data_IF_664842316666
#
_entry.id   IF_664842316666
#
_cell.length_a   1.000
_cell.length_b   1.000
_cell.length_c   1.000
_cell.angle_alpha   90.00
_cell.angle_beta   90.00
_cell.angle_gamma   90.00
#
_symmetry.space_group_name_H-M   'P 1'
#
loop_
_entity.id
_entity.type
_entity.pdbx_description
1 polymer ?
#
# COMPACT_ATOMS: atom_id res chain seq x y z
N UNK A 1 -48.57 -8.46 11.25
CA UNK A 1 -47.88 -9.94 11.19
C UNK A 1 -47.37 -10.12 12.24
N UNK A 2 -47.48 -11.46 12.37
CA UNK A 2 -47.31 -12.58 13.59
C UNK A 2 -46.13 -13.47 12.98
N UNK A 3 -45.52 -13.72 14.37
CA UNK A 3 -43.86 -14.39 13.84
C UNK A 3 -44.34 -15.94 13.72
N UNK A 4 -42.96 -16.46 12.50
CA UNK A 4 -43.74 -18.11 11.80
C UNK A 4 -42.83 -18.58 11.88
N UNK A 5 -42.96 -19.55 12.18
CA UNK A 5 -41.83 -20.97 12.14
C UNK A 5 -41.95 -21.81 10.45
N UNK A 6 -40.98 -22.18 10.39
CA UNK A 6 -40.77 -22.42 8.77
C UNK A 6 -39.64 -23.53 8.58
N UNK A 7 -39.52 -24.39 8.15
CA UNK A 7 -38.46 -25.25 7.38
C UNK A 7 -37.45 -25.20 6.30
N UNK A 8 -38.28 -24.20 5.53
CA UNK A 8 -37.40 -23.06 4.38
C UNK A 8 -38.23 -22.23 3.77
N UNK A 9 -37.62 -21.64 3.16
CA UNK A 9 -38.09 -20.63 2.45
C UNK A 9 -37.56 -20.55 0.92
N UNK A 10 -38.61 -20.71 -0.04
CA UNK A 10 -38.50 -20.48 -1.30
C UNK A 10 -39.14 -19.11 -2.27
N UNK A 11 -37.68 -18.43 -2.78
CA UNK A 11 -38.25 -17.49 -3.88
C UNK A 11 -37.70 -17.53 -4.95
N UNK A 12 -38.86 -18.11 -6.24
CA UNK A 12 -38.40 -18.53 -6.80
C UNK A 12 -39.68 -18.22 -7.66
N UNK A 13 -40.20 -18.50 -8.98
CA UNK A 13 -41.04 -19.28 -10.32
C UNK A 13 -40.62 -19.60 -11.53
N UNK A 14 -41.06 -20.43 -11.99
CA UNK A 14 -40.37 -21.43 -13.34
C UNK A 14 -39.39 -20.61 -14.25
N UNK A 15 -39.41 -19.58 -14.53
CA UNK A 15 -39.00 -18.51 -15.48
C UNK A 15 -38.74 -17.05 -15.07
N UNK A 16 -38.05 -15.95 -15.61
CA UNK A 16 -37.62 -14.75 -14.84
C UNK A 16 -36.79 -14.38 -14.37
N UNK A 17 -36.66 -13.28 -13.98
CA UNK A 17 -35.43 -12.17 -13.63
C UNK A 17 -36.60 -11.94 -12.33
N UNK A 18 -37.06 -11.86 -11.93
CA UNK A 18 -38.26 -11.46 -10.63
C UNK A 18 -37.25 -11.32 -9.04
N UNK A 19 -37.36 -10.34 -8.74
CA UNK A 19 -36.56 -9.91 -7.71
C UNK A 19 -37.84 -9.91 -6.41
N UNK A 20 -37.60 -10.29 -5.66
CA UNK A 20 -38.45 -10.83 -4.05
C UNK A 20 -38.24 -10.10 -2.74
N UNK A 21 -38.92 -9.22 -2.06
CA UNK A 21 -39.10 -8.32 -1.00
C UNK A 21 -39.72 -9.09 0.48
N UNK A 22 -38.87 -9.33 1.18
CA UNK A 22 -40.32 -10.43 2.51
C UNK A 22 -39.69 -9.19 3.64
N UNK A 23 -40.93 -8.39 3.71
CA UNK A 23 -40.80 -7.36 4.55
C UNK A 23 -42.00 -7.54 5.87
N UNK A 24 -41.78 -7.29 7.23
CA UNK A 24 -43.08 -7.12 8.15
C UNK A 24 -43.31 -5.55 8.22
N UNK A 25 -44.69 -5.24 8.04
CA UNK A 25 -45.71 -4.17 8.84
C UNK A 25 -44.93 -3.74 10.61
N UNK A 26 -45.29 -4.91 11.42
CA UNK A 26 -45.28 -5.36 12.61
C UNK A 26 -43.41 -5.10 13.03
N UNK A 27 -43.38 -5.42 14.04
CA UNK A 27 -42.35 -5.97 15.29
C UNK A 27 -42.59 -7.90 14.67
N UNK A 28 -42.98 -8.32 13.20
CA UNK A 28 -42.56 -9.67 12.99
C UNK A 28 -41.05 -10.33 12.72
N UNK A 29 -40.84 -11.69 12.80
CA UNK A 29 -39.61 -12.42 13.04
C UNK A 29 -40.22 -13.91 12.12
N UNK A 30 -39.11 -14.14 11.67
CA UNK A 30 -39.44 -15.48 11.09
C UNK A 30 -37.94 -16.52 12.04
N UNK A 31 -38.48 -17.84 12.19
CA UNK A 31 -37.97 -18.34 12.94
C UNK A 31 -37.79 -19.68 12.08
N UNK A 32 -36.84 -19.68 11.56
CA UNK A 32 -36.22 -20.88 10.62
C UNK A 32 -36.14 -22.70 12.00
N UNK A 33 -36.57 -23.72 11.81
CA UNK A 33 -36.82 -24.41 12.32
C UNK A 33 -36.20 -25.83 11.74
N UNK A 34 -36.30 -26.74 12.63
CA UNK A 34 -35.89 -28.50 11.93
C UNK A 34 -34.63 -28.74 11.62
N UNK A 35 -34.16 -29.76 11.83
CA UNK A 35 -32.74 -30.01 11.57
C UNK A 35 -32.05 -29.83 10.65
N UNK A 36 -32.54 -29.23 9.39
CA UNK A 36 -31.42 -28.84 8.31
C UNK A 36 -33.05 -27.36 7.38
N UNK A 37 -32.51 -26.68 8.24
CA UNK A 37 -33.23 -25.14 7.22
C UNK A 37 -32.73 -24.53 5.95
N UNK A 38 -32.84 -24.02 5.41
CA UNK A 38 -32.44 -23.78 3.79
C UNK A 38 -33.50 -22.55 3.14
N UNK A 39 -32.81 -21.70 2.40
CA UNK A 39 -33.33 -20.42 1.84
C UNK A 39 -32.46 -20.80 0.16
N UNK A 40 -34.12 -21.18 -0.61
CA UNK A 40 -33.64 -21.18 -2.27
C UNK A 40 -33.91 -20.18 -2.68
N UNK A 41 -33.38 -19.18 -3.47
CA UNK A 41 -33.54 -18.20 -4.60
C UNK A 41 -33.44 -18.87 -5.74
N UNK A 42 -33.86 -19.01 -6.39
CA UNK A 42 -33.68 -19.55 -8.57
C UNK A 42 -33.91 -18.97 -8.88
N UNK A 43 -34.56 -17.22 -9.41
CA UNK A 43 -34.52 -16.05 -10.08
C UNK A 43 -33.19 -15.23 -10.12
N UNK A 44 -33.51 -13.97 -9.55
CA UNK A 44 -32.82 -12.56 -9.14
C UNK A 44 -32.09 -13.17 -8.10
N UNK A 45 -33.13 -11.52 -7.14
CA UNK A 45 -32.16 -11.78 -5.83
C UNK A 45 -33.62 -11.90 -4.84
N UNK A 46 -33.53 -12.31 -3.26
CA UNK A 46 -34.44 -11.77 -2.76
C UNK A 46 -33.80 -11.34 -1.15
N UNK A 47 -34.65 -10.11 -0.75
CA UNK A 47 -34.32 -9.42 0.55
C UNK A 47 -35.20 -9.83 1.17
N UNK A 48 -34.44 -10.80 2.40
CA UNK A 48 -34.89 -10.35 3.81
C UNK A 48 -34.69 -9.24 4.67
N UNK A 49 -36.02 -8.59 4.73
CA UNK A 49 -36.02 -7.10 5.62
C UNK A 49 -36.61 -7.54 6.98
N UNK A 50 -36.87 -8.56 7.46
CA UNK A 50 -37.47 -9.20 8.86
C UNK A 50 -36.15 -9.62 9.31
N UNK A 51 -36.30 -9.87 10.79
CA UNK A 51 -35.15 -10.80 11.97
C UNK A 51 -35.62 -12.13 11.24
N UNK A 52 -34.57 -13.00 11.62
CA UNK A 52 -34.19 -14.26 11.42
C UNK A 52 -33.89 -14.77 12.92
N UNK A 53 -34.34 -15.90 12.97
CA UNK A 53 -33.98 -16.94 14.13
C UNK A 53 -33.83 -18.24 13.90
N UNK A 54 -33.51 -18.89 15.26
CA UNK A 54 -33.56 -20.38 14.82
C UNK A 54 -31.53 -20.64 15.50
N UNK A 55 -31.99 -22.36 15.35
CA UNK A 55 -30.59 -22.78 16.33
C UNK A 55 -29.78 -22.91 15.81
N UNK A 56 -30.35 -24.08 14.29
CA UNK A 56 -29.23 -25.21 13.42
C UNK A 56 -28.57 -24.27 11.89
N UNK A 57 -28.84 -22.72 11.82
CA UNK A 57 -28.63 -22.11 10.73
C UNK A 57 -29.05 -22.30 9.94
N UNK A 58 -28.72 -22.20 8.49
CA UNK A 58 -29.60 -22.52 7.29
C UNK A 58 -28.41 -22.84 5.99
N UNK A 59 -29.12 -23.45 5.06
CA UNK A 59 -28.01 -23.63 3.70
C UNK A 59 -28.63 -22.76 2.89
N UNK A 60 -28.20 -21.59 2.23
CA UNK A 60 -28.64 -20.77 0.73
C UNK A 60 -27.94 -22.34 -0.14
N UNK A 61 -29.49 -22.28 -0.55
CA UNK A 61 -29.91 -22.59 -2.34
C UNK A 61 -29.58 -22.12 -3.58
N UNK A 62 -29.57 -22.71 -4.29
CA UNK A 62 -30.02 -22.21 -6.18
C UNK A 62 -29.36 -20.87 -6.34
N UNK A 63 -29.12 -20.54 -7.87
CA UNK A 63 -27.91 -19.44 -7.67
C UNK A 63 -28.19 -17.69 -8.02
N UNK A 64 -29.36 -17.26 -7.02
CA UNK A 64 -30.08 -16.13 -7.15
C UNK A 64 -29.45 -15.39 -5.77
N UNK A 65 -29.11 -14.08 -5.61
CA UNK A 65 -28.56 -13.65 -4.85
C UNK A 65 -30.00 -13.25 -3.73
N UNK A 66 -29.07 -14.22 -2.15
CA UNK A 66 -29.74 -13.50 -1.00
C UNK A 66 -29.29 -12.31 -0.11
N UNK A 67 -30.47 -11.10 0.32
CA UNK A 67 -29.54 -10.15 1.00
C UNK A 67 -30.32 -10.27 2.60
N UNK A 68 -29.73 -9.62 3.39
CA UNK A 68 -29.95 -10.35 4.90
C UNK A 68 -29.77 -8.78 5.35
N UNK A 69 -31.17 -8.17 5.51
CA UNK A 69 -31.15 -6.40 5.18
C UNK A 69 -31.50 -6.23 6.60
N UNK A 70 -31.83 -7.25 7.64
CA UNK A 70 -32.01 -6.87 9.11
C UNK A 70 -31.21 -7.58 9.97
N UNK A 71 -30.95 -6.80 11.43
CA UNK A 71 -30.82 -7.32 12.64
C UNK A 71 -31.09 -9.18 12.26
N UNK A 72 -30.32 -9.78 12.55
CA UNK A 72 -30.99 -11.24 12.71
C UNK A 72 -30.55 -11.90 14.13
N UNK A 73 -30.88 -13.08 14.76
CA UNK A 73 -30.44 -13.18 15.85
C UNK A 73 -30.23 -15.25 15.70
N UNK A 74 -30.29 -15.53 14.55
CA UNK A 74 -30.17 -16.79 13.95
C UNK A 74 -28.61 -17.14 14.77
N UNK A 75 -28.77 -18.99 14.85
CA UNK A 75 -27.46 -19.19 15.11
C UNK A 75 -26.95 -20.40 14.63
N UNK A 76 -25.89 -21.44 14.99
CA UNK A 76 -25.70 -22.20 14.30
C UNK A 76 -24.52 -21.90 12.70
N UNK A 77 -24.88 -23.28 11.94
CA UNK A 77 -24.07 -22.64 11.08
C UNK A 77 -24.67 -22.31 9.94
N UNK A 78 -24.19 -21.45 8.79
CA UNK A 78 -24.83 -20.44 7.59
C UNK A 78 -23.80 -21.59 6.42
N UNK A 79 -24.18 -22.43 5.87
CA UNK A 79 -23.89 -23.20 4.32
C UNK A 79 -24.52 -22.12 2.90
N UNK A 80 -23.13 -21.72 2.60
CA UNK A 80 -23.30 -20.82 1.45
C UNK A 80 -23.76 -21.24 -0.09
N UNK A 81 -23.94 -22.50 0.01
CA UNK A 81 -24.41 -23.29 -1.08
C UNK A 81 -24.67 -24.67 -0.44
N UNK A 82 -25.22 -25.51 -1.42
CA UNK A 82 -25.76 -26.77 -1.27
C UNK A 82 -24.66 -27.66 -1.80
N UNK A 83 -23.68 -26.94 -1.09
CA UNK A 83 -21.80 -27.98 -1.48
C UNK A 83 -21.61 -28.76 -2.68
N UNK A 84 -20.58 -29.79 -3.21
CA UNK A 84 -20.30 -30.39 -4.31
C UNK A 84 -21.13 -31.15 -5.38
N UNK A 85 -21.91 -31.84 -4.83
CA UNK A 85 -22.81 -32.49 -5.43
C UNK A 85 -23.77 -32.29 -6.12
N UNK A 86 -24.09 -30.93 -6.73
CA UNK A 86 -25.25 -30.17 -7.42
C UNK A 86 -24.61 -29.55 -8.90
N UNK A 87 -23.32 -29.40 -8.68
CA UNK A 87 -22.88 -29.25 -10.03
C UNK A 87 -23.49 -27.50 -10.83
N UNK A 88 -24.07 -26.93 -9.90
CA UNK A 88 -24.59 -25.52 -10.33
C UNK A 88 -23.90 -24.51 -9.44
N UNK A 89 -24.02 -22.66 -9.17
CA UNK A 89 -23.67 -21.89 -8.93
C UNK A 89 -24.63 -21.58 -8.28
N UNK A 90 -24.18 -21.68 -6.49
CA UNK A 90 -25.46 -21.18 -5.38
C UNK A 90 -25.38 -19.71 -4.84
N UNK A 91 -25.23 -18.81 -6.24
CA UNK A 91 -25.43 -17.43 -6.01
C UNK A 91 -24.62 -16.65 -4.66
N UNK A 92 -25.15 -15.71 -3.88
CA UNK A 92 -24.53 -15.09 -3.12
C UNK A 92 -25.49 -14.82 -1.87
N UNK A 93 -24.89 -14.38 -0.97
CA UNK A 93 -25.35 -14.35 0.23
C UNK A 93 -24.59 -12.90 0.98
N UNK A 94 -25.70 -11.97 0.75
CA UNK A 94 -25.32 -10.48 1.18
C UNK A 94 -25.98 -9.90 2.41
N UNK A 95 -24.96 -9.95 3.50
CA UNK A 95 -24.69 -8.93 4.62
C UNK A 95 -24.96 -7.46 4.45
N UNK A 96 -25.86 -7.04 5.03
CA UNK A 96 -26.30 -5.76 3.78
C UNK A 96 -26.65 -5.09 5.49
N UNK A 97 -26.44 -5.31 6.71
CA UNK A 97 -26.62 -4.81 8.02
C UNK A 97 -25.35 -5.04 8.97
N UNK A 98 -25.23 -4.19 9.65
CA UNK A 98 -24.37 -5.06 10.47
C UNK A 98 -24.42 -6.07 11.55
N UNK A 99 -25.56 -6.20 11.73
CA UNK A 99 -26.35 -7.41 12.50
C UNK A 99 -26.42 -8.47 11.69
N UNK A 100 -26.08 -8.46 10.22
CA UNK A 100 -27.01 -9.36 9.88
C UNK A 100 -26.49 -11.01 9.84
N UNK A 101 -25.00 -11.21 10.48
CA UNK A 101 -24.90 -12.34 10.26
C UNK A 101 -25.40 -13.01 11.76
N UNK A 102 -25.99 -11.98 12.74
CA UNK A 102 -26.77 -12.60 13.64
C UNK A 102 -25.82 -13.15 14.96
N UNK A 103 -26.13 -14.68 15.56
CA UNK A 103 -25.38 -15.63 16.37
C UNK A 103 -24.83 -16.54 16.06
N UNK A 104 -24.63 -16.27 14.20
CA UNK A 104 -23.95 -17.67 13.68
C UNK A 104 -22.64 -18.20 14.11
N UNK A 105 -22.58 -19.53 13.97
CA UNK A 105 -21.05 -19.87 14.70
C UNK A 105 -20.10 -19.86 13.52
N UNK A 106 -20.58 -20.23 12.08
CA UNK A 106 -19.67 -20.48 11.20
C UNK A 106 -20.33 -20.08 10.04
N UNK A 107 -19.59 -19.55 8.96
CA UNK A 107 -19.87 -19.30 7.57
C UNK A 107 -18.98 -20.56 6.74
N UNK A 108 -19.42 -21.19 6.00
CA UNK A 108 -19.07 -22.16 4.65
C UNK A 108 -19.71 -21.79 3.23
N UNK A 109 -18.44 -22.35 2.52
CA UNK A 109 -18.63 -22.09 1.33
C UNK A 109 -18.16 -23.72 1.26
N UNK A 110 -19.38 -24.26 0.65
CA UNK A 110 -18.21 -25.99 0.39
C UNK A 110 -17.93 -26.43 -0.92
N UNK A 111 -18.86 -25.78 -2.28
CA UNK A 111 -18.92 -25.85 -3.18
C UNK A 111 -16.90 -26.11 -3.74
N UNK A 112 -16.50 -26.66 -4.83
CA UNK A 112 -15.14 -26.83 -4.77
C UNK A 112 -15.18 -27.13 -6.06
N UNK A 113 -16.68 -27.46 -7.04
CA UNK A 113 -16.42 -27.95 -8.41
C UNK A 113 -16.50 -27.06 -9.65
N UNK A 114 -16.42 -26.91 -11.02
CA UNK A 114 -16.92 -26.14 -12.06
C UNK A 114 -16.16 -24.70 -12.08
N UNK A 115 -16.00 -24.39 -13.30
CA UNK A 115 -15.58 -23.19 -13.67
C UNK A 115 -16.38 -21.92 -13.72
N UNK A 116 -17.76 -22.56 -13.87
CA UNK A 116 -18.70 -21.36 -13.75
C UNK A 116 -19.53 -21.45 -12.25
N UNK A 117 -19.17 -22.26 -11.18
CA UNK A 117 -19.77 -22.66 -9.99
C UNK A 117 -19.16 -21.90 -9.05
N UNK A 118 -20.23 -21.30 -8.46
CA UNK A 118 -19.68 -20.52 -6.70
C UNK A 118 -21.13 -19.87 -5.98
N UNK A 119 -20.30 -19.92 -4.73
CA UNK A 119 -20.87 -19.01 -3.98
C UNK A 119 -19.91 -18.05 -2.75
N UNK A 120 -20.43 -16.93 -2.94
CA UNK A 120 -20.12 -16.11 -2.30
C UNK A 120 -20.39 -15.18 -1.19
N UNK A 121 -19.78 -15.48 -0.14
CA UNK A 121 -20.43 -14.07 1.02
C UNK A 121 -20.18 -12.70 0.59
N UNK A 122 -21.15 -11.68 0.06
CA UNK A 122 -20.78 -10.31 0.23
C UNK A 122 -21.19 -9.52 1.32
N UNK A 123 -20.71 -8.49 1.76
CA UNK A 123 -20.75 -7.40 2.98
C UNK A 123 -20.97 -5.83 2.25
N UNK A 124 -22.25 -5.62 1.99
CA UNK A 124 -22.77 -4.45 1.60
C UNK A 124 -22.76 -3.34 2.83
N UNK A 125 -22.05 -2.83 3.47
CA UNK A 125 -21.51 -1.88 4.58
C UNK A 125 -21.93 -0.21 4.14
N UNK A 126 -22.81 -0.02 2.98
CA UNK A 126 -23.52 1.17 3.17
C UNK A 126 -24.53 1.63 3.81
N UNK A 127 -25.30 0.75 4.30
CA UNK A 127 -25.94 0.95 5.69
C UNK A 127 -25.06 1.71 7.02
N UNK A 128 -23.72 0.93 6.92
CA UNK A 128 -22.90 0.94 8.18
C UNK A 128 -22.00 -0.28 8.42
N UNK A 129 -21.10 0.03 9.43
CA UNK A 129 -19.87 -1.33 8.66
C UNK A 129 -20.02 -2.54 9.48
N UNK A 130 -19.99 -3.54 9.21
CA UNK A 130 -20.45 -4.97 8.97
C UNK A 130 -19.25 -5.32 9.74
N UNK A 131 -19.07 -6.21 11.08
CA UNK A 131 -18.22 -6.95 11.51
C UNK A 131 -18.69 -8.32 11.33
N UNK A 132 -17.60 -9.55 10.76
CA UNK A 132 -17.75 -10.59 10.98
C UNK A 132 -17.16 -11.33 11.69
N UNK A 133 -17.66 -11.86 12.98
CA UNK A 133 -17.12 -12.97 14.04
C UNK A 133 -16.83 -13.97 13.78
N UNK A 134 -17.28 -14.73 12.89
CA UNK A 134 -17.77 -15.98 12.57
C UNK A 134 -16.26 -16.46 11.99
N UNK A 135 -16.17 -17.72 12.64
CA UNK A 135 -15.13 -18.66 11.53
C UNK A 135 -15.80 -18.54 9.92
N UNK A 136 -15.03 -18.55 9.34
CA UNK A 136 -15.09 -18.74 7.78
C UNK A 136 -14.33 -19.34 7.21
N UNK A 137 -15.14 -20.96 6.36
CA UNK A 137 -14.40 -21.91 5.76
C UNK A 137 -15.00 -21.89 4.75
N UNK A 138 -13.66 -21.62 3.63
CA UNK A 138 -14.04 -21.82 2.33
C UNK A 138 -12.99 -22.96 1.47
N UNK A 139 -13.83 -23.53 0.81
CA UNK A 139 -12.99 -24.67 -0.50
C UNK A 139 -12.73 -24.01 -1.40
N UNK A 140 -11.66 -24.26 -2.11
CA UNK A 140 -10.47 -24.25 -2.64
C UNK A 140 -11.11 -24.53 -3.78
N UNK A 141 -11.57 -23.11 -4.93
CA UNK A 141 -11.97 -23.59 -6.34
C UNK A 141 -11.05 -22.67 -7.70
N UNK A 142 -11.34 -23.68 -8.67
CA UNK A 142 -10.24 -23.17 -9.92
C UNK A 142 -10.87 -22.41 -10.68
N UNK A 143 -11.36 -20.88 -10.22
CA UNK A 143 -12.10 -19.99 -11.00
C UNK A 143 -12.01 -18.66 -10.57
N UNK A 144 -12.73 -18.05 -10.88
CA UNK A 144 -12.23 -16.18 -10.54
C UNK A 144 -13.36 -15.43 -10.14
N UNK A 145 -14.72 -16.64 -9.18
CA UNK A 145 -15.50 -15.97 -8.62
C UNK A 145 -15.06 -15.84 -7.36
N UNK A 146 -15.73 -14.73 -6.58
CA UNK A 146 -14.99 -14.60 -5.28
C UNK A 146 -15.49 -15.78 -4.28
N UNK A 147 -14.91 -15.63 -3.25
CA UNK A 147 -15.28 -16.42 -2.39
C UNK A 147 -16.33 -15.51 -1.06
N UNK A 148 -15.28 -14.68 -1.16
CA UNK A 148 -15.87 -13.24 -0.36
C UNK A 148 -15.61 -11.61 -1.10
N UNK A 149 -16.60 -10.85 -0.89
CA UNK A 149 -16.76 -9.86 -1.89
C UNK A 149 -17.42 -8.50 -0.90
N UNK A 150 -16.09 -7.66 -0.56
CA UNK A 150 -16.82 -6.55 0.03
C UNK A 150 -17.51 -5.31 -1.01
N UNK A 151 -18.55 -5.12 -1.87
CA UNK A 151 -19.36 -4.79 -2.27
C UNK A 151 -19.33 -2.86 -2.14
N UNK A 152 -19.37 -2.64 -0.43
CA UNK A 152 -18.84 -1.50 -0.37
C UNK A 152 -19.10 -1.07 1.33
N UNK A 153 -18.41 0.15 1.97
CA UNK A 153 -18.51 0.74 3.10
C UNK A 153 -16.74 0.01 3.84
N UNK A 154 -16.96 0.22 4.91
CA UNK A 154 -15.59 0.30 5.89
C UNK A 154 -16.12 -1.47 6.78
N UNK A 155 -15.78 -2.63 6.40
CA UNK A 155 -16.34 -4.00 6.25
C UNK A 155 -15.28 -4.66 7.41
N UNK A 156 -15.41 -5.32 8.50
CA UNK A 156 -14.37 -6.24 9.40
C UNK A 156 -14.62 -7.56 9.35
N UNK A 157 -13.76 -8.96 9.06
CA UNK A 157 -13.84 -9.74 9.38
C UNK A 157 -12.58 -10.39 10.40
N UNK A 158 -13.32 -10.32 11.77
CA UNK A 158 -12.84 -10.41 13.02
C UNK A 158 -12.78 -11.87 12.91
N UNK A 159 -13.29 -12.36 13.05
CA UNK A 159 -12.68 -14.50 12.79
C UNK A 159 -12.23 -14.84 11.76
N UNK A 160 -11.46 -16.07 12.38
CA UNK A 160 -10.40 -16.89 11.34
C UNK A 160 -10.95 -17.43 9.88
N UNK A 161 -10.38 -17.09 8.46
CA UNK A 161 -10.68 -17.23 7.31
C UNK A 161 -9.88 -18.87 7.17
N UNK A 162 -10.49 -19.69 6.99
CA UNK A 162 -9.86 -21.04 6.65
C UNK A 162 -9.89 -21.31 5.11
N UNK A 163 -8.85 -21.77 4.11
CA UNK A 163 -8.94 -22.19 3.10
C UNK A 163 -9.02 -23.82 3.47
N UNK A 164 -9.86 -25.08 2.70
CA UNK A 164 -9.55 -26.35 3.09
C UNK A 164 -9.83 -27.37 1.68
N UNK A 165 -10.38 -27.54 1.14
CA UNK A 165 -10.80 -29.16 0.31
C UNK A 165 -10.70 -28.20 -1.17
N UNK A 166 -10.43 -29.28 -2.23
CA UNK A 166 -10.60 -28.55 -3.68
C UNK A 166 -9.94 -28.16 -4.38
N UNK A 167 -9.79 -27.35 -5.24
CA UNK A 167 -8.98 -26.74 -6.32
C UNK A 167 -7.78 -25.96 -5.78
N UNK A 168 -7.61 -24.90 -6.06
CA UNK A 168 -6.26 -24.49 -5.68
C UNK A 168 -6.65 -22.74 -5.53
N UNK A 169 -7.58 -22.33 -5.14
CA UNK A 169 -8.25 -20.71 -5.08
C UNK A 169 -8.93 -20.25 -4.22
N UNK A 170 -8.64 -19.36 -3.43
CA UNK A 170 -9.45 -18.87 -2.82
C UNK A 170 -9.90 -17.61 -3.01
N UNK A 171 -10.86 -16.45 -3.21
CA UNK A 171 -10.64 -15.08 -4.18
C UNK A 171 -11.32 -14.54 -3.38
N UNK A 172 -10.82 -13.19 -2.58
CA UNK A 172 -11.20 -12.13 -2.29
C UNK A 172 -11.11 -10.76 -2.81
N UNK A 173 -12.56 -10.44 -2.90
CA UNK A 173 -12.30 -9.31 -3.62
C UNK A 173 -13.15 -8.12 -2.70
N UNK A 174 -12.41 -6.63 -3.10
CA UNK A 174 -13.32 -5.62 -2.52
C UNK A 174 -13.63 -4.56 -3.21
N UNK A 175 -14.73 -4.43 -3.75
CA UNK A 175 -14.84 -3.38 -4.91
C UNK A 175 -14.84 -1.71 -4.74
N UNK A 176 -15.25 -1.90 -3.41
CA UNK A 176 -15.71 -0.41 -2.59
C UNK A 176 -15.21 -0.12 -1.50
N UNK A 177 -14.61 0.87 -0.73
CA UNK A 177 -14.28 1.16 0.90
C UNK A 177 -12.95 0.05 0.99
N UNK A 178 -13.14 -0.25 2.38
CA UNK A 178 -12.48 -0.72 3.18
C UNK A 178 -12.54 -2.15 3.71
N UNK A 179 -12.01 -3.43 3.22
CA UNK A 179 -12.23 -4.60 3.61
C UNK A 179 -11.00 -5.06 4.97
N UNK A 180 -11.08 -4.68 5.92
CA UNK A 180 -10.18 -5.36 7.25
C UNK A 180 -10.33 -6.87 7.98
N UNK A 181 -9.34 -7.75 7.07
CA UNK A 181 -9.22 -8.86 8.00
C UNK A 181 -8.49 -8.94 9.05
N UNK A 182 -8.96 -8.95 10.21
CA UNK A 182 -8.17 -8.67 11.42
C UNK A 182 -7.50 -9.74 12.53
N UNK A 183 -7.74 -11.52 11.45
CA UNK A 183 -7.35 -12.82 12.01
C UNK A 183 -6.48 -13.16 10.69
N UNK A 184 -5.60 -14.37 11.02
CA UNK A 184 -5.11 -15.00 10.16
C UNK A 184 -6.02 -15.63 9.22
N UNK A 185 -5.07 -15.66 7.77
CA UNK A 185 -5.73 -16.54 6.60
C UNK A 185 -4.96 -17.60 6.80
N UNK A 186 -5.73 -18.82 7.20
CA UNK A 186 -4.77 -20.46 6.54
C UNK A 186 -5.41 -21.75 5.97
N UNK A 187 -4.35 -22.53 5.51
CA UNK A 187 -4.52 -23.49 5.03
C UNK A 187 -4.31 -24.25 5.91
N UNK A 188 -6.07 -24.97 5.73
CA UNK A 188 -6.19 -26.22 6.41
C UNK A 188 -6.29 -27.47 6.00
N UNK A 189 -6.51 -27.46 5.17
CA UNK A 189 -6.91 -28.90 4.21
C UNK A 189 -5.46 -29.46 4.14
N UNK A 190 -6.00 -30.60 3.55
CA UNK A 190 -4.78 -32.16 3.29
C UNK A 190 -3.87 -32.10 2.32
N UNK A 191 -4.06 -31.25 1.28
CA UNK A 191 -3.61 -31.18 -0.09
C UNK A 191 -2.07 -30.73 0.17
N UNK A 192 -0.97 -31.63 -0.09
CA UNK A 192 0.40 -30.73 -0.39
C UNK A 192 0.53 -30.19 -1.46
N UNK A 193 0.02 -29.66 -2.66
CA UNK A 193 -0.29 -28.99 -3.75
C UNK A 193 -0.59 -27.62 -3.85
N UNK A 194 0.27 -27.07 -4.58
CA UNK A 194 -0.15 -25.56 -4.10
C UNK A 194 -1.54 -24.89 -4.23
N UNK A 195 -1.80 -23.66 -3.18
CA UNK A 195 -2.66 -22.82 -3.42
C UNK A 195 -2.27 -21.58 -3.00
N UNK A 196 -3.46 -21.31 -3.22
CA UNK A 196 -3.13 -19.50 -3.74
C UNK A 196 -4.43 -18.55 -3.03
N UNK A 197 -3.97 -17.25 -2.25
CA UNK A 197 -4.99 -16.38 -1.94
C UNK A 197 -4.69 -15.45 -3.00
N UNK A 198 -5.70 -14.80 -4.16
CA UNK A 198 -6.47 -13.79 -5.13
C UNK A 198 -7.03 -12.88 -4.61
N UNK A 199 -6.51 -11.51 -4.14
CA UNK A 199 -6.92 -10.58 -4.10
C UNK A 199 -7.34 -9.75 -5.71
N UNK A 200 -8.93 -8.97 -5.24
CA UNK A 200 -9.47 -8.77 -6.65
C UNK A 200 -10.22 -7.12 -6.04
N UNK A 201 -10.73 -6.54 -6.98
CA UNK A 201 -11.49 -5.24 -6.65
C UNK A 201 -10.81 -3.85 -6.96
N UNK A 202 -11.21 -2.73 -6.73
CA UNK A 202 -10.63 -1.35 -6.67
C UNK A 202 -10.49 -0.89 -5.54
N UNK A 203 -11.06 -1.37 -4.41
CA UNK A 203 -11.07 -0.76 -2.60
C UNK A 203 -9.60 -1.18 -2.30
N UNK A 204 -9.80 -1.02 -1.01
CA UNK A 204 -8.82 -1.68 -0.47
C UNK A 204 -9.35 -2.63 0.73
N UNK A 205 -7.89 -3.86 0.71
CA UNK A 205 -7.84 -5.13 1.26
C UNK A 205 -6.80 -5.11 2.52
N UNK A 206 -7.20 -4.59 3.76
CA UNK A 206 -6.19 -4.83 4.81
C UNK A 206 -5.94 -5.73 5.64
N UNK A 207 -4.95 -7.23 5.28
CA UNK A 207 -4.90 -8.21 6.29
C UNK A 207 -3.94 -7.58 7.34
N UNK A 208 -5.08 -7.37 8.23
CA UNK A 208 -3.72 -7.21 9.75
C UNK A 208 -3.32 -8.60 10.00
N UNK A 209 -4.35 -9.64 10.29
CA UNK A 209 -3.74 -10.95 10.42
C UNK A 209 -2.48 -11.23 9.63
N UNK A 210 -1.54 -12.61 10.04
CA UNK A 210 -1.10 -12.87 9.28
C UNK A 210 -1.56 -13.81 7.80
N UNK A 211 -0.99 -14.04 6.87
CA UNK A 211 -0.97 -15.10 5.84
C UNK A 211 0.11 -16.28 6.21
N UNK A 212 -0.68 -17.25 6.80
CA UNK A 212 0.24 -18.44 7.34
C UNK A 212 0.71 -19.42 5.94
N UNK A 213 2.06 -19.82 6.58
CA UNK A 213 2.05 -21.12 5.75
C UNK A 213 1.17 -22.21 6.30
N UNK A 214 1.00 -23.21 5.30
CA UNK A 214 0.70 -24.52 5.59
C UNK A 214 1.09 -25.59 6.12
N UNK A 215 0.54 -25.90 7.67
CA UNK A 215 0.87 -27.15 8.50
C UNK A 215 1.28 -27.94 7.71
N UNK A 216 1.13 -28.49 6.74
CA UNK A 216 0.72 -29.81 5.51
C UNK A 216 2.23 -29.37 4.57
N UNK A 217 3.29 -28.38 4.69
CA UNK A 217 3.83 -27.81 3.52
C UNK A 217 3.43 -27.33 2.12
N UNK A 218 2.07 -27.49 2.54
CA UNK A 218 1.41 -26.62 0.73
C UNK A 218 1.87 -25.37 0.44
N UNK A 219 2.54 -25.36 -0.90
CA UNK A 219 3.06 -23.84 -0.79
C UNK A 219 1.67 -23.15 -0.99
N UNK A 220 1.52 -21.75 0.03
CA UNK A 220 0.74 -21.07 -0.19
C UNK A 220 1.64 -19.64 -1.04
N UNK A 221 0.68 -19.41 -2.04
CA UNK A 221 1.12 -17.84 -3.12
C UNK A 221 -0.07 -16.73 -2.82
N UNK A 222 0.60 -15.40 -2.79
CA UNK A 222 -0.39 -14.43 -2.96
C UNK A 222 -0.94 -13.46 -4.63
N UNK A 223 -1.74 -14.02 -4.62
CA UNK A 223 -1.60 -13.33 -5.99
C UNK A 223 -2.85 -11.54 -5.95
N UNK A 224 -2.72 -10.86 -6.58
CA UNK A 224 -3.26 -9.66 -6.73
C UNK A 224 -3.67 -9.38 -8.15
N UNK A 225 -4.71 -9.41 -8.50
CA UNK A 225 -5.17 -8.67 -10.12
C UNK A 225 -5.96 -7.59 -10.17
N UNK A 226 -6.74 -7.32 -9.15
CA UNK A 226 -7.27 -5.81 -9.23
C UNK A 226 -6.82 -4.49 -9.49
N UNK A 227 -7.12 -3.06 -9.25
CA UNK A 227 -6.48 -2.08 -9.50
C UNK A 227 -6.28 -1.38 -8.09
N UNK A 228 -7.33 -2.05 -7.12
CA UNK A 228 -7.24 -1.82 -5.57
C UNK A 228 -5.74 -1.73 -5.25
N UNK A 229 -6.00 -1.75 -3.49
CA UNK A 229 -4.92 -1.99 -2.87
C UNK A 229 -5.18 -3.31 -2.01
N UNK A 230 -3.66 -4.20 -1.63
CA UNK A 230 -3.46 -5.02 -0.87
C UNK A 230 -2.36 -4.84 0.33
N UNK A 231 -3.13 -4.09 1.18
CA UNK A 231 -1.92 -4.09 2.21
C UNK A 231 -1.71 -5.22 3.71
N UNK A 232 -0.40 -5.60 3.59
CA UNK A 232 -0.21 -6.79 4.12
C UNK A 232 0.10 -6.09 5.49
N UNK A 233 0.05 -6.00 6.97
CA UNK A 233 0.32 -5.74 8.10
C UNK A 233 1.00 -6.32 9.30
N UNK A 234 0.56 -8.45 8.78
CA UNK A 234 0.90 -9.16 9.64
C UNK A 234 2.86 -9.82 9.34
N UNK A 235 3.16 -10.28 9.98
CA UNK A 235 4.13 -11.25 9.72
C UNK A 235 3.43 -12.51 8.56
N UNK A 236 4.05 -12.25 7.20
CA UNK A 236 3.15 -13.40 6.73
C UNK A 236 4.71 -14.42 6.35
N UNK A 237 3.69 -15.42 6.21
CA UNK A 237 5.06 -16.90 6.83
C UNK A 237 4.80 -17.91 5.63
N UNK A 238 3.48 -17.50 4.58
CA UNK A 238 3.07 -18.11 2.86
C UNK A 238 4.77 -18.50 2.84
N UNK A 239 4.95 -19.62 2.02
CA UNK A 239 5.82 -20.25 1.54
C UNK A 239 5.85 -20.35 -0.11
N UNK A 240 4.55 -19.99 -0.65
CA UNK A 240 4.61 -19.67 -2.29
C UNK A 240 5.06 -17.94 -2.25
N UNK A 241 5.21 -18.09 -4.03
CA UNK A 241 5.25 -16.79 -4.75
C UNK A 241 4.19 -15.64 -4.31
N UNK A 242 4.97 -14.25 -3.95
CA UNK A 242 3.53 -13.26 -4.25
C UNK A 242 4.40 -12.50 -5.76
N UNK A 243 3.05 -12.46 -6.30
CA UNK A 243 2.66 -12.13 -7.94
C UNK A 243 1.64 -10.64 -7.81
N UNK A 244 1.95 -9.80 -8.16
CA UNK A 244 1.53 -8.11 -8.01
C UNK A 244 0.94 -7.82 -9.74
N UNK A 245 0.20 -8.34 -10.42
CA UNK A 245 -0.03 -8.42 -11.26
C UNK A 245 -0.46 -7.38 -11.96
N UNK A 246 -1.53 -6.41 -10.79
CA UNK A 246 -2.10 -4.96 -10.92
C UNK A 246 -1.91 -4.41 -9.91
N UNK A 247 -2.66 -3.48 -9.78
CA UNK A 247 -3.11 -2.52 -8.49
C UNK A 247 -1.52 -2.40 -7.67
N UNK A 248 -1.67 -2.34 -6.35
CA UNK A 248 -0.84 -1.93 -5.30
C UNK A 248 -0.67 -2.70 -4.24
N UNK A 249 0.42 -3.28 -3.97
CA UNK A 249 0.57 -4.12 -2.86
C UNK A 249 1.28 -3.49 -1.95
N UNK A 250 0.81 -3.15 -0.84
CA UNK A 250 1.05 -1.86 0.39
C UNK A 250 1.98 -3.06 1.55
N UNK A 251 3.19 -3.20 1.78
CA UNK A 251 4.02 -3.96 2.86
C UNK A 251 3.47 -2.94 4.02
N UNK A 252 3.30 -3.32 4.92
CA UNK A 252 3.84 -2.58 6.18
C UNK A 252 3.71 -3.65 7.73
N UNK A 253 3.79 -4.77 7.16
CA UNK A 253 4.26 -5.88 8.33
C UNK A 253 5.63 -6.43 7.49
N UNK A 254 5.42 -7.77 7.88
CA UNK A 254 6.27 -8.44 7.34
C UNK A 254 6.48 -9.41 6.18
N UNK A 255 6.94 -10.04 5.05
CA UNK A 255 6.73 -11.28 4.20
C UNK A 255 7.97 -11.58 4.24
N UNK A 256 8.06 -13.12 5.05
CA UNK A 256 9.03 -13.92 5.27
C UNK A 256 8.76 -15.06 3.60
N UNK A 257 8.67 -15.49 2.50
CA UNK A 257 7.95 -15.78 1.86
C UNK A 257 8.91 -15.77 0.74
N UNK A 258 8.50 -16.30 -0.55
CA UNK A 258 9.63 -17.20 -1.50
C UNK A 258 10.15 -16.21 -2.76
N UNK A 259 9.74 -15.05 -2.51
CA UNK A 259 10.10 -14.07 -3.67
C UNK A 259 8.87 -13.14 -4.07
N UNK A 260 8.71 -11.76 -4.63
CA UNK A 260 7.79 -10.65 -5.08
C UNK A 260 8.04 -10.38 -6.16
N UNK A 261 7.02 -11.18 -6.98
CA UNK A 261 7.15 -10.33 -8.49
C UNK A 261 6.12 -9.06 -8.77
N UNK A 262 6.37 -7.94 -9.69
CA UNK A 262 5.64 -6.69 -9.21
C UNK A 262 5.52 -6.18 -10.82
N UNK A 263 4.14 -6.43 -11.36
CA UNK A 263 3.97 -5.52 -12.31
C UNK A 263 3.03 -4.19 -12.68
N UNK A 264 2.41 -4.65 -11.08
CA UNK A 264 1.75 -3.21 -10.22
C UNK A 264 2.62 -2.34 -10.16
N UNK A 265 2.48 -1.37 -8.55
CA UNK A 265 3.26 -1.37 -7.66
C UNK A 265 2.96 -1.80 -6.33
N UNK A 266 4.47 -1.88 -5.87
CA UNK A 266 4.90 -2.04 -4.31
C UNK A 266 5.22 -0.91 -3.56
N UNK A 267 4.71 -0.52 -2.62
CA UNK A 267 4.39 0.17 -1.17
C UNK A 267 5.33 0.00 -0.31
N UNK A 268 5.88 0.66 0.74
CA UNK A 268 6.52 0.05 1.91
C UNK A 268 5.75 0.87 2.77
N UNK A 269 6.21 0.96 3.84
CA UNK A 269 7.00 0.74 4.59
C UNK A 269 7.81 -0.36 5.27
N UNK A 270 7.11 -1.68 4.96
CA UNK A 270 7.56 -2.77 5.23
C UNK A 270 9.05 -3.70 5.46
N UNK A 271 8.82 -4.67 5.76
CA UNK A 271 10.24 -5.37 5.74
C UNK A 271 9.55 -6.52 4.74
N UNK A 272 10.80 -7.18 3.77
CA UNK A 272 10.41 -8.13 2.49
C UNK A 272 11.99 -8.83 3.19
N UNK A 273 12.45 -9.91 3.43
CA UNK A 273 13.00 -11.22 3.90
C UNK A 273 12.79 -12.21 2.45
N UNK A 274 12.45 -11.58 1.35
CA UNK A 274 12.39 -12.65 -0.05
C UNK A 274 12.97 -11.72 -1.02
N UNK A 275 13.37 -12.40 -1.98
CA UNK A 275 13.83 -11.47 -3.30
C UNK A 275 12.98 -10.93 -3.81
N UNK A 276 12.93 -9.72 -4.36
CA UNK A 276 12.20 -8.69 -5.22
C UNK A 276 12.45 -8.30 -6.34
N UNK A 277 11.24 -8.53 -7.27
CA UNK A 277 11.82 -7.96 -8.76
C UNK A 277 10.54 -6.85 -8.93
N UNK A 278 11.07 -5.49 -9.24
CA UNK A 278 10.30 -5.19 -10.14
C UNK A 278 10.25 -5.38 -11.68
N UNK A 279 9.25 -5.68 -12.33
CA UNK A 279 9.09 -5.65 -13.69
C UNK A 279 9.20 -4.75 -14.64
N UNK A 280 9.34 -4.93 -16.14
CA UNK A 280 9.03 -3.33 -16.81
C UNK A 280 8.35 -2.36 -16.82
N UNK A 281 6.96 -3.20 -16.64
CA UNK A 281 5.64 -2.06 -16.28
C UNK A 281 5.65 -1.56 -14.36
N UNK A 282 6.14 -2.43 -13.85
CA UNK A 282 6.07 -2.15 -12.41
C UNK A 282 6.80 -1.06 -11.91
N UNK A 283 6.11 -0.55 -10.70
CA UNK A 283 6.35 0.39 -9.79
C UNK A 283 6.79 0.70 -8.82
N UNK A 284 8.17 0.57 -7.89
CA UNK A 284 8.08 0.78 -6.32
C UNK A 284 8.67 2.18 -5.64
N UNK A 285 7.80 2.61 -4.98
CA UNK A 285 7.77 3.74 -3.90
C UNK A 285 8.00 3.52 -2.49
N UNK A 286 7.58 4.31 -1.73
CA UNK A 286 7.53 3.88 -0.12
C UNK A 286 6.05 4.22 -0.07
N UNK A 287 5.36 5.44 -0.27
CA UNK A 287 4.00 5.54 0.24
C UNK A 287 3.49 7.33 0.03
N UNK A 288 2.79 7.46 1.12
CA UNK A 288 2.41 9.07 0.66
C UNK A 288 3.43 9.91 1.87
N UNK A 289 4.01 9.42 2.90
CA UNK A 289 4.87 9.96 3.99
C UNK A 289 6.88 9.42 3.54
N UNK A 290 7.49 10.18 4.06
CA UNK A 290 8.70 9.67 3.80
C UNK A 290 9.04 8.65 4.83
N UNK A 291 9.49 7.45 4.21
CA UNK A 291 9.81 6.13 5.19
C UNK A 291 10.90 5.40 4.55
N UNK A 292 11.08 3.84 5.07
CA UNK A 292 11.92 3.22 4.22
C UNK A 292 11.47 1.68 3.66
N UNK A 293 11.63 1.14 3.07
CA UNK A 293 11.44 -0.14 2.44
C UNK A 293 12.36 -1.07 3.32
N UNK A 294 12.64 -2.02 3.84
CA UNK A 294 13.48 -2.92 4.07
C UNK A 294 13.17 -4.04 3.05
N UNK A 295 14.69 -4.50 2.71
CA UNK A 295 14.34 -5.84 1.24
C UNK A 295 15.74 -6.82 2.11
N UNK A 296 16.02 -7.59 3.09
CA UNK A 296 17.11 -8.28 3.54
C UNK A 296 16.96 -9.71 2.51
N UNK A 297 17.28 -9.04 0.70
CA UNK A 297 17.23 -9.87 -0.15
C UNK A 297 17.95 -9.53 -1.27
N UNK A 298 17.93 -10.35 -2.52
CA UNK A 298 18.08 -9.38 -3.79
C UNK A 298 16.86 -8.81 -4.31
N UNK A 299 17.12 -7.27 -4.91
CA UNK A 299 16.59 -6.65 -5.72
C UNK A 299 16.86 -6.71 -6.83
N UNK A 300 15.98 -6.74 -7.56
CA UNK A 300 16.04 -6.24 -8.96
C UNK A 300 14.86 -5.11 -9.98
N UNK A 301 15.75 -4.01 -10.45
CA UNK A 301 14.88 -3.39 -10.69
C UNK A 301 14.50 -3.31 -12.58
N UNK A 302 13.61 -3.58 -13.26
CA UNK A 302 13.25 -3.47 -14.59
C UNK A 302 12.47 -2.13 -14.62
N UNK A 303 11.64 -2.05 -13.77
CA UNK A 303 10.50 -0.59 -14.27
C UNK A 303 10.93 0.43 -13.41
N UNK A 304 9.91 1.27 -12.93
CA UNK A 304 10.37 2.29 -12.04
C UNK A 304 10.20 2.44 -10.38
N UNK A 305 11.64 3.07 -10.12
CA UNK A 305 11.48 3.79 -8.75
C UNK A 305 11.18 4.99 -8.53
N UNK A 306 10.32 5.19 -7.64
CA UNK A 306 9.74 6.62 -7.76
C UNK A 306 9.86 7.31 -5.59
N UNK A 307 11.04 8.04 -5.71
CA UNK A 307 11.62 8.21 -4.27
C UNK A 307 11.05 9.60 -3.76
N UNK A 308 10.59 10.26 -2.80
CA UNK A 308 10.73 11.64 -2.31
C UNK A 308 12.03 11.73 -1.61
N UNK A 309 12.28 13.15 -1.47
CA UNK A 309 13.43 14.02 -0.60
C UNK A 309 12.89 15.00 -0.16
N UNK A 310 13.62 15.13 1.11
CA UNK A 310 12.79 16.26 1.97
C UNK A 310 13.82 17.20 3.11
N UNK A 311 13.27 18.49 2.76
CA UNK A 311 14.52 19.61 3.61
C UNK A 311 13.14 20.60 4.24
N UNK A 312 13.31 20.23 6.09
CA UNK A 312 12.44 20.54 6.71
C UNK A 312 13.60 21.43 7.84
N UNK A 313 14.25 22.45 7.31
CA UNK A 313 15.06 23.41 8.19
C UNK A 313 16.34 22.88 8.28
N UNK A 314 17.21 22.55 8.78
CA UNK A 314 18.59 21.46 8.66
C UNK A 314 18.08 19.89 8.39
N UNK A 315 17.06 19.84 8.84
CA UNK A 315 16.43 18.14 8.29
C UNK A 315 16.36 17.57 7.27
N UNK A 316 16.77 17.06 6.74
CA UNK A 316 17.58 16.31 5.59
C UNK A 316 16.73 14.58 5.51
N UNK A 317 15.65 14.28 5.07
CA UNK A 317 15.22 12.91 4.57
C UNK A 317 14.74 12.73 3.81
N UNK A 318 14.58 11.38 3.20
CA UNK A 318 14.20 10.84 2.11
C UNK A 318 13.43 9.41 2.24
N UNK A 319 13.13 8.99 1.21
CA UNK A 319 12.23 7.57 1.23
C UNK A 319 13.75 6.94 0.73
N UNK A 320 13.62 5.33 1.26
CA UNK A 320 14.98 4.53 1.24
C UNK A 320 14.26 3.46 1.30
N UNK A 321 14.76 2.44 0.05
CA UNK A 321 15.32 0.83 -0.44
C UNK A 321 16.29 0.61 0.51
N UNK A 322 16.33 -0.23 1.74
CA UNK A 322 17.36 -0.20 2.78
C UNK A 322 17.08 -1.84 2.90
N UNK A 323 18.45 -2.61 3.35
CA UNK A 323 18.43 -4.21 4.07
C UNK A 323 19.06 -4.92 2.79
N UNK A 324 19.32 -4.20 1.48
CA UNK A 324 19.92 -5.11 0.05
C UNK A 324 20.73 -5.78 -0.16
N UNK A 325 21.14 -7.22 -0.07
CA UNK A 325 21.74 -8.11 0.24
C UNK A 325 22.53 -7.74 -1.37
N UNK A 326 22.22 -7.31 -2.68
CA UNK A 326 22.57 -7.10 -3.95
C UNK A 326 21.38 -6.57 -4.84
N UNK A 327 21.43 -5.15 -4.84
CA UNK A 327 20.67 -4.34 -5.91
C UNK A 327 21.17 -4.95 -7.60
N UNK A 328 20.54 -4.97 -8.30
CA UNK A 328 20.08 -5.20 -9.86
C UNK A 328 19.77 -3.86 -10.72
N UNK A 329 20.23 -2.41 -10.86
CA UNK A 329 19.33 -1.75 -11.49
C UNK A 329 19.62 -1.49 -12.94
N UNK A 330 18.36 -1.46 -13.34
CA UNK A 330 18.25 -1.02 -14.83
C UNK A 330 16.85 -0.11 -14.72
N UNK A 331 15.89 0.23 -15.80
CA UNK A 331 14.70 0.45 -15.98
C UNK A 331 14.75 2.34 -15.40
N UNK A 332 14.04 2.80 -14.73
CA UNK A 332 13.95 4.19 -14.47
C UNK A 332 14.21 4.55 -12.80
N UNK A 333 14.43 5.89 -12.40
CA UNK A 333 14.81 6.56 -11.00
C UNK A 333 14.02 7.85 -11.26
N UNK A 334 13.19 7.70 -10.59
CA UNK A 334 12.24 9.06 -10.73
C UNK A 334 12.65 9.44 -9.20
N UNK A 335 12.88 10.88 -8.75
CA UNK A 335 12.99 11.65 -7.31
C UNK A 335 12.64 12.75 -7.28
N UNK A 336 11.18 12.89 -6.44
CA UNK A 336 10.65 14.14 -6.29
C UNK A 336 11.16 14.92 -4.72
N UNK A 337 11.02 16.41 -5.37
CA UNK A 337 11.27 16.82 -3.80
C UNK A 337 10.01 17.31 -3.30
N UNK A 338 9.91 17.39 -1.89
CA UNK A 338 8.53 17.83 -1.05
C UNK A 338 9.11 18.41 0.01
N UNK A 339 8.67 19.74 0.64
CA UNK A 339 8.80 20.44 1.51
C UNK A 339 9.75 21.83 1.05
N UNK A 340 10.07 22.24 1.98
CA UNK A 340 11.24 23.50 1.49
C UNK A 340 12.49 23.08 0.37
N UNK A 341 12.70 24.51 -0.65
CA UNK A 341 13.96 24.42 -1.50
C UNK A 341 15.08 23.72 -0.77
N UNK A 342 15.96 22.63 -1.53
CA UNK A 342 16.88 21.89 -1.68
C UNK A 342 18.02 23.17 -1.73
N UNK A 343 18.95 22.82 -0.80
CA UNK A 343 20.37 23.92 -0.97
C UNK A 343 21.66 22.60 -0.90
N UNK A 344 22.84 23.72 -1.40
CA UNK A 344 24.35 23.11 -1.66
C UNK A 344 24.43 22.25 -0.19
N UNK A 345 24.85 21.11 -0.28
CA UNK A 345 25.57 19.99 0.63
C UNK A 345 24.53 19.28 0.57
N UNK A 346 23.07 19.07 0.51
CA UNK A 346 21.98 18.47 1.14
C UNK A 346 22.60 16.90 0.20
N UNK A 347 22.20 16.03 0.83
CA UNK A 347 22.73 14.52 0.92
C UNK A 347 21.59 13.54 1.00
N UNK A 348 20.64 12.81 0.13
CA UNK A 348 20.08 12.02 0.41
C UNK A 348 20.53 10.70 -0.01
N UNK A 349 20.46 9.32 0.79
CA UNK A 349 20.66 7.96 0.55
C UNK A 349 19.61 6.90 0.31
N UNK A 350 19.20 7.26 -1.24
CA UNK A 350 18.05 6.60 -1.88
C UNK A 350 18.14 5.19 -1.12
N UNK A 351 19.41 4.58 -1.83
CA UNK A 351 19.73 3.05 -1.48
C UNK A 351 20.55 2.91 -0.93
N UNK A 352 20.19 1.37 0.03
CA UNK A 352 21.39 0.98 0.87
C UNK A 352 21.42 -0.87 0.64
N UNK A 353 22.33 -0.83 -0.53
CA UNK A 353 22.97 -2.70 -0.69
C UNK A 353 24.47 -2.49 0.04
N UNK A 354 24.48 -3.93 0.24
CA UNK A 354 25.86 -4.62 -0.30
C UNK A 354 26.67 -4.28 -1.27
N UNK A 355 26.08 -4.81 -2.16
CA UNK A 355 26.64 -4.48 -3.30
C UNK A 355 24.99 -4.13 -4.93
N UNK A 356 26.04 -2.83 -4.97
CA UNK A 356 25.21 -2.56 -6.57
C UNK A 356 25.94 -2.67 -7.86
N UNK A 357 24.73 -3.43 -8.65
CA UNK A 357 25.16 -3.60 -9.80
C UNK A 357 23.94 -3.35 -11.07
N UNK A 358 24.94 -3.03 -12.01
CA UNK A 358 23.96 -2.11 -13.47
C UNK A 358 23.63 -0.97 -12.96
N UNK A 359 22.65 0.13 -13.71
CA UNK A 359 22.66 1.41 -13.68
C UNK A 359 21.23 1.53 -14.34
N UNK A 360 20.85 2.77 -13.65
CA UNK A 360 19.39 3.26 -14.35
C UNK A 360 19.29 3.51 -15.82
N UNK A 361 18.69 3.26 -16.94
CA UNK A 361 18.47 3.65 -18.12
C UNK A 361 17.91 5.03 -18.18
N UNK A 362 17.01 5.40 -17.08
CA UNK A 362 16.70 7.27 -17.15
C UNK A 362 16.76 7.32 -15.47
N UNK A 363 17.61 8.27 -15.06
CA UNK A 363 17.09 9.07 -14.10
C UNK A 363 16.83 10.39 -13.75
N UNK A 364 15.68 10.40 -13.35
CA UNK A 364 14.61 12.18 -13.02
C UNK A 364 14.91 12.16 -12.30
N UNK A 365 15.33 13.64 -11.86
CA UNK A 365 15.50 14.47 -10.74
C UNK A 365 14.90 15.22 -10.82
N UNK A 366 13.85 15.88 -9.62
CA UNK A 366 13.63 17.44 -9.73
C UNK A 366 14.32 18.64 -9.93
N UNK A 367 13.50 19.86 -10.24
CA UNK A 367 14.37 21.04 -10.55
C UNK A 367 14.61 21.93 -9.02
N UNK A 368 15.83 22.29 -9.11
CA UNK A 368 17.03 22.80 -7.69
C UNK A 368 17.35 23.96 -8.26
N UNK A 369 17.18 25.31 -7.17
CA UNK A 369 17.33 26.17 -7.57
C UNK A 369 18.32 26.94 -8.26
N UNK A 370 18.55 28.07 -8.94
CA UNK A 370 19.37 28.54 -9.13
C UNK A 370 20.87 27.92 -8.76
N UNK A 371 21.78 27.70 -10.00
CA UNK A 371 23.29 27.62 -9.45
C UNK A 371 23.51 26.40 -8.80
N UNK A 372 22.80 25.41 -8.34
CA UNK A 372 22.23 24.32 -7.78
C UNK A 372 22.67 23.47 -8.87
N UNK A 373 23.03 22.28 -8.42
CA UNK A 373 23.09 21.49 -9.53
C UNK A 373 23.04 19.73 -8.51
N UNK A 374 22.49 18.74 -9.29
CA UNK A 374 22.86 17.27 -8.60
C UNK A 374 23.81 17.00 -9.13
N UNK A 375 24.77 15.87 -8.27
CA UNK A 375 25.57 15.31 -7.83
C UNK A 375 25.04 13.57 -7.95
N UNK A 376 25.71 12.89 -8.41
CA UNK A 376 25.17 11.53 -8.44
C UNK A 376 25.97 10.42 -9.00
N UNK A 377 27.20 11.07 -8.53
CA UNK A 377 28.85 10.31 -8.62
C UNK A 377 28.61 8.84 -7.43
N UNK A 378 27.94 9.45 -6.36
CA UNK A 378 27.66 7.98 -5.90
C UNK A 378 26.55 7.16 -5.79
N UNK A 379 25.68 7.53 -6.69
CA UNK A 379 24.52 6.34 -7.25
C UNK A 379 24.67 5.11 -6.98
N UNK A 380 25.69 5.27 -7.63
CA UNK A 380 26.12 3.44 -8.28
C UNK A 380 27.38 3.29 -7.27
N UNK A 381 27.59 3.90 -6.34
CA UNK A 381 28.51 3.24 -5.07
C UNK A 381 28.01 3.09 -3.50
N UNK A 382 26.92 3.83 -3.43
CA UNK A 382 26.29 3.72 -1.87
C UNK A 382 24.92 4.21 -2.08
N UNK A 383 24.44 4.51 -3.39
CA UNK A 383 23.21 4.81 -3.30
C UNK A 383 22.50 5.92 -2.85
N UNK A 384 23.42 6.79 -3.26
CA UNK A 384 23.32 8.40 -2.62
C UNK A 384 23.18 9.66 -3.48
N UNK A 385 22.61 10.57 -3.81
CA UNK A 385 22.56 11.56 -4.52
C UNK A 385 22.70 12.71 -3.67
N UNK A 386 23.75 14.13 -4.25
CA UNK A 386 23.88 15.37 -3.10
C UNK A 386 23.45 16.63 -4.30
N UNK A 387 23.31 17.56 -3.62
CA UNK A 387 22.80 18.65 -4.01
C UNK A 387 24.68 20.10 -3.99
N UNK A 388 25.10 19.66 -5.08
CA UNK A 388 26.63 20.62 -5.59
C UNK A 388 25.91 21.44 -5.91
N UNK A 389 27.40 22.40 -5.96
CA UNK A 389 27.33 23.60 -7.21
C UNK A 389 27.31 23.69 -8.23
N UNK A 390 26.68 24.76 -8.43
CA UNK A 390 26.55 24.71 -10.58
C UNK A 390 27.79 25.54 -10.85
N UNK A 391 27.63 26.23 -11.89
CA UNK A 391 28.49 27.37 -12.00
C UNK A 391 27.99 28.59 -11.46
N UNK A 392 28.47 29.22 -10.78
CA UNK A 392 28.09 30.47 -9.69
C UNK A 392 29.09 31.94 -10.28
N UNK A 393 28.43 33.14 -10.93
CA UNK A 393 29.59 33.67 -10.44
C UNK A 393 29.02 34.88 -9.17
N UNK A 394 29.77 34.87 -7.94
CA UNK A 394 29.69 35.46 -7.42
C UNK A 394 29.77 37.51 -7.36
N UNK A 395 28.94 38.03 -7.39
CA UNK A 395 28.75 39.22 -7.39
C UNK A 395 28.23 39.76 -6.16
N UNK A 396 29.65 41.03 -5.69
CA UNK A 396 29.13 42.31 -4.54
C UNK A 396 27.75 43.05 -4.80
N UNK A 397 26.99 42.91 -5.00
CA UNK A 397 25.82 43.28 -5.28
C UNK A 397 25.46 45.25 -4.26
N UNK A 398 26.04 45.41 -3.42
CA UNK A 398 26.23 46.18 -2.81
C UNK A 398 27.69 46.30 -1.83
N UNK A 399 28.30 47.62 -2.18
CA UNK A 399 29.75 47.74 -1.05
C UNK A 399 29.40 49.25 -0.45
N UNK A 400 29.09 49.73 0.81
CA UNK A 400 29.08 50.85 1.29
C UNK A 400 29.64 51.39 2.75
N UNK A 401 30.07 52.17 3.04
CA UNK A 401 30.63 52.81 4.25
C UNK A 401 29.24 53.30 5.20
N UNK A 402 28.77 52.53 6.29
CA UNK A 402 28.11 53.22 6.36
C UNK A 402 28.51 53.17 8.34
N UNK A 403 28.22 54.21 9.21
CA UNK A 403 28.15 54.35 10.80
C UNK A 403 29.99 53.44 11.20
N UNK A 404 30.99 53.75 10.24
CA UNK A 404 31.71 53.28 10.81
C UNK A 404 32.18 51.98 10.71
N UNK A 405 31.30 51.42 9.30
CA UNK A 405 31.45 49.99 8.95
C UNK A 405 31.32 49.63 7.58
N UNK A 406 32.14 48.79 7.01
CA UNK A 406 32.05 48.48 5.38
C UNK A 406 30.97 47.39 6.00
N UNK A 407 29.87 47.56 4.72
CA UNK A 407 28.73 46.82 4.95
C UNK A 407 28.77 46.18 2.87
N UNK A 408 28.83 44.72 3.03
CA UNK A 408 28.95 44.05 1.87
C UNK A 408 27.99 43.07 1.63
N UNK A 409 27.17 43.13 0.68
CA UNK A 409 26.41 42.61 -0.36
C UNK A 409 26.69 41.75 -1.17
N UNK A 410 26.22 40.51 -0.68
CA UNK A 410 26.88 39.34 -1.81
C UNK A 410 25.84 38.42 -2.42
N UNK A 411 25.86 38.27 -3.89
CA UNK A 411 24.56 37.77 -4.17
C UNK A 411 25.61 36.45 -5.07
N UNK A 412 25.70 35.23 -4.48
CA UNK A 412 26.04 33.72 -5.11
C UNK A 412 24.79 32.99 -5.83
N UNK A 413 24.04 33.80 -5.78
CA UNK A 413 23.13 33.03 -6.30
C UNK A 413 22.32 31.23 -6.62
N UNK A 414 23.08 30.81 -5.66
CA UNK A 414 22.69 29.47 -4.98
C UNK A 414 22.59 29.20 -3.63
N UNK A 415 21.07 28.85 -2.69
CA UNK A 415 20.89 28.48 -1.76
C UNK A 415 22.16 27.67 -1.15
N UNK A 416 22.66 27.99 -0.11
CA UNK A 416 23.04 27.43 1.20
C UNK A 416 24.91 27.08 0.22
N UNK A 417 25.06 28.09 -0.67
CA UNK A 417 26.35 28.43 -0.72
C UNK A 417 27.19 28.53 -0.22
N UNK A 418 29.00 28.29 0.09
CA UNK A 418 29.92 28.23 1.24
C UNK A 418 30.27 29.71 -0.05
N UNK A 419 30.70 30.65 0.95
CA UNK A 419 31.90 31.82 0.27
C UNK A 419 32.93 32.17 1.40
N UNK A 420 33.65 32.91 0.94
CA UNK A 420 34.38 33.71 1.59
C UNK A 420 34.70 34.94 1.15
N UNK A 421 34.91 35.73 2.26
CA UNK A 421 35.83 37.21 1.89
C UNK A 421 37.31 37.02 2.26
N UNK A 422 37.71 37.85 0.75
CA UNK A 422 39.17 37.84 1.22
C UNK A 422 39.57 38.91 0.84
N UNK A 423 40.66 39.52 1.80
CA UNK A 423 41.01 40.59 1.66
C UNK A 423 42.43 40.92 1.25
N UNK A 424 42.84 42.30 0.62
CA UNK A 424 44.62 42.57 0.41
C UNK A 424 44.50 43.99 0.27
N UNK A 425 46.15 44.77 0.16
CA UNK A 425 45.85 46.35 0.64
C UNK A 425 46.97 46.49 -0.67
N UNK A 426 47.26 45.51 -1.85
CA UNK A 426 47.88 45.83 -3.14
C UNK A 426 46.59 45.05 -4.03
N UNK A 427 45.57 45.26 -5.00
CA UNK A 427 44.82 45.42 -5.82
C UNK A 427 45.30 44.71 -6.65
N UNK A 428 46.81 44.42 -6.97
CA UNK A 428 47.35 44.10 -8.18
C UNK A 428 48.25 42.36 -8.00
N UNK A 429 47.75 42.72 -6.64
CA UNK A 429 48.22 40.96 -6.28
C UNK A 429 47.24 40.09 -6.87
N UNK A 430 47.78 38.91 -7.06
CA UNK A 430 46.83 37.67 -7.61
C UNK A 430 45.90 37.65 -6.38
N UNK A 431 44.44 37.52 -6.78
CA UNK A 431 43.64 36.56 -5.90
C UNK A 431 44.02 35.39 -4.61
N UNK A 432 44.87 34.60 -5.83
CA UNK A 432 45.03 33.50 -4.93
C UNK A 432 46.61 33.65 -3.60
N UNK A 433 46.76 34.85 -3.57
CA UNK A 433 47.50 35.25 -2.60
C UNK A 433 46.49 36.30 -1.40
N UNK A 434 45.53 36.68 -1.53
CA UNK A 434 44.69 37.54 -0.81
C UNK A 434 44.28 36.56 0.72
N UNK A 435 43.78 37.23 1.83
CA UNK A 435 44.09 36.34 3.01
C UNK A 435 42.67 36.16 3.08
N UNK A 436 41.88 34.94 3.86
CA UNK A 436 40.55 35.31 3.97
C UNK A 436 40.05 36.50 5.30
N UNK A 437 39.31 36.95 5.04
CA UNK A 437 38.66 37.67 6.13
C UNK A 437 37.15 37.39 6.90
N UNK A 438 36.85 36.07 6.04
CA UNK A 438 35.38 35.97 6.78
C UNK A 438 34.68 34.56 5.99
N UNK A 439 34.13 33.51 6.64
CA UNK A 439 33.50 32.36 5.93
C UNK A 439 32.52 32.55 6.59
N UNK A 440 31.14 31.70 5.51
CA UNK A 440 30.11 31.49 5.74
C UNK A 440 29.12 30.52 4.65
N UNK A 441 28.20 31.18 4.85
CA UNK A 441 27.27 30.65 3.83
C UNK A 441 25.84 31.46 3.02
N UNK A 442 25.57 31.59 1.91
CA UNK A 442 24.02 32.32 1.67
C UNK A 442 23.13 31.81 2.25
N UNK A 443 22.14 32.77 2.48
CA UNK A 443 20.84 31.98 3.00
C UNK A 443 20.00 31.15 1.61
N UNK A 444 18.81 31.38 1.59
CA UNK A 444 17.70 30.78 1.36
C UNK A 444 17.65 31.03 -0.47
N UNK A 445 18.10 33.20 -0.70
CA UNK A 445 17.85 33.49 -1.47
C UNK A 445 19.15 33.35 -2.52
N UNK A 446 20.62 32.86 -1.82
CA UNK A 446 21.70 32.86 -2.63
C UNK A 446 22.43 34.30 -2.22
N UNK A 447 22.31 34.96 -1.31
CA UNK A 447 22.51 35.97 -0.53
C UNK A 447 23.00 35.90 0.66
N UNK A 448 23.98 37.17 0.60
CA UNK A 448 24.95 37.37 1.99
C UNK A 448 25.15 38.66 2.33
N UNK A 449 25.39 38.57 3.47
CA UNK A 449 25.55 39.92 4.20
C UNK A 449 26.43 39.93 5.45
N UNK A 450 27.99 40.50 5.18
CA UNK A 450 29.07 41.08 5.76
C UNK A 450 29.26 42.62 6.45
N UNK A 451 29.26 42.93 7.34
CA UNK A 451 30.13 43.85 8.13
C UNK A 451 31.33 44.02 8.84
N UNK A 452 32.16 44.71 8.95
CA UNK A 452 33.43 45.19 8.94
C UNK A 452 33.95 46.28 9.69
N UNK A 453 34.18 46.46 10.59
CA UNK A 453 34.57 47.76 11.50
C UNK A 453 35.57 48.75 10.52
N UNK A 454 35.37 49.81 10.40
CA UNK A 454 36.55 50.73 9.37
C UNK A 454 37.22 51.49 10.90
N UNK A 455 38.43 51.02 11.05
CA UNK A 455 39.45 52.01 12.07
C UNK A 455 40.02 52.99 11.58
N UNK A 456 39.76 54.59 12.14
CA UNK A 456 40.66 55.50 11.32
C UNK A 456 42.36 55.13 11.39
N UNK A 457 43.05 55.83 10.58
CA UNK A 457 44.27 55.29 10.12
C UNK A 457 44.39 54.20 9.74
N UNK A 458 44.12 53.15 9.00
CA UNK A 458 43.54 52.37 8.47
C UNK A 458 44.01 52.26 6.77
N UNK A 459 45.32 51.48 6.62
CA UNK A 459 45.58 51.22 5.20
C UNK A 459 44.52 50.85 4.53
N UNK A 460 44.23 51.55 3.10
CA UNK A 460 43.26 51.10 2.00
C UNK A 460 43.40 49.50 1.52
N UNK A 461 42.21 48.77 1.60
CA UNK A 461 41.82 47.55 1.66
C UNK A 461 40.83 47.38 0.51
N UNK A 462 41.32 46.03 -0.37
CA UNK A 462 40.50 45.19 -1.31
C UNK A 462 39.66 44.24 -1.37
N UNK A 463 38.49 44.12 -1.41
CA UNK A 463 37.81 42.88 -0.92
C UNK A 463 37.40 42.09 -2.43
N UNK A 464 37.11 40.81 -2.12
CA UNK A 464 36.75 39.97 -2.89
C UNK A 464 36.28 38.78 -2.59
N UNK A 465 35.25 38.02 -3.50
CA UNK A 465 34.35 37.06 -2.76
C UNK A 465 34.92 36.15 -3.49
N UNK A 466 35.38 34.68 -3.01
CA UNK A 466 35.37 33.69 -3.54
C UNK A 466 34.20 32.50 -2.99
N UNK A 467 33.87 31.75 -4.21
CA UNK A 467 33.51 30.71 -3.54
C UNK A 467 34.15 29.21 -4.57
N UNK A 468 33.83 28.07 -3.71
CA UNK A 468 34.95 26.76 -4.19
C UNK A 468 34.74 26.30 -5.35
#
# INVERSE_FOLDING_TARGET
DSPRVLSGLIFGDLEGTQNWVLKATNEGSLRLAGSSPYVLVTNNTAIINVPILGENGFTKLGRGRLVLSSPNLISGTLYLDAGTSFGMGDGTVCFAHPDAGGNLSEIIARNNTGSSNGSTLELDGTGGGIVVTQKITFSCRNNWIPNLQNLAGSNVIAGPICMQVGGSNVVISCDKGTLVIASPLQYIGSYTSGRGWSFWGSGTISVKGPILAADNGAPISVAMFGSGVLELCGTNTYTGPTVVYNGTLRVRGVIEGAGVTVYGTLQGPGVINAPVIIASNGICEIGDEIGSLVINAPFTNMGKICLKVQRVGSLITNDSLTGIVRAVLNGQLQVKSIGEPLQFGDTFRLLSASQIGGRFDTVQLPEIGPGLVWDTGRLYEDGSISVGLGQVTPIISKFEVRDGKVVVEVAVGAAGAPLTILSHTNLLVPTSQWEPVWAGRCDASGRFAWTNKVLEGSVQQYYTVRVP
#
